data_IF_501411570984
#
_entry.id   IF_501411570984
#
_cell.length_a   1.000
_cell.length_b   1.000
_cell.length_c   1.000
_cell.angle_alpha   90.00
_cell.angle_beta   90.00
_cell.angle_gamma   90.00
#
_symmetry.space_group_name_H-M   'P 1'
#
loop_
_entity.id
_entity.type
_entity.pdbx_description
1 polymer ?
#
# COMPACT_ATOMS: atom_id res chain seq x y z
N UNK A 1 18.72 25.29 14.11
CA UNK A 1 17.06 25.89 14.10
C UNK A 1 16.42 24.65 13.93
N UNK A 2 15.11 24.53 14.59
CA UNK A 2 14.26 23.50 13.94
C UNK A 2 13.79 23.69 12.99
N UNK A 3 13.03 23.06 12.37
CA UNK A 3 12.35 23.12 10.56
C UNK A 3 10.87 23.14 11.19
N UNK A 4 10.52 24.67 10.90
CA UNK A 4 9.44 25.48 11.18
C UNK A 4 8.59 24.65 10.16
N UNK A 5 8.75 24.16 8.82
CA UNK A 5 7.85 23.45 8.00
C UNK A 5 7.24 22.32 8.56
N UNK A 6 8.14 21.50 8.85
CA UNK A 6 7.75 20.53 9.92
C UNK A 6 7.09 20.53 10.84
N UNK A 7 6.79 21.75 11.86
CA UNK A 7 6.16 21.85 13.10
C UNK A 7 4.70 22.29 12.23
N UNK A 8 4.92 23.15 11.49
CA UNK A 8 3.62 23.68 10.91
C UNK A 8 2.82 22.76 10.12
N UNK A 9 3.20 21.38 9.60
CA UNK A 9 2.50 19.98 8.85
C UNK A 9 2.18 18.93 9.99
N UNK A 10 2.85 19.20 11.07
CA UNK A 10 2.37 18.02 12.34
C UNK A 10 1.11 18.93 12.83
N UNK A 11 1.26 20.11 13.27
CA UNK A 11 0.17 20.88 13.67
C UNK A 11 -1.41 21.02 13.25
N UNK A 12 -0.85 20.94 11.07
CA UNK A 12 -2.15 20.66 10.42
C UNK A 12 -2.54 19.50 10.53
N UNK A 13 -1.91 18.83 11.03
CA UNK A 13 -2.23 17.07 11.06
C UNK A 13 -2.94 16.66 11.82
N UNK A 14 -2.72 16.83 13.34
CA UNK A 14 -3.36 17.19 14.58
C UNK A 14 -5.10 17.95 14.62
N UNK A 15 -4.90 18.97 13.69
CA UNK A 15 -6.07 19.41 13.36
C UNK A 15 -7.12 18.79 12.83
N UNK A 16 -6.76 17.75 11.09
CA UNK A 16 -7.28 17.38 10.30
C UNK A 16 -7.33 15.55 11.17
N UNK A 17 -6.98 15.25 12.54
CA UNK A 17 -6.69 14.36 13.22
C UNK A 17 -8.47 14.65 14.12
N UNK A 18 -8.41 15.51 14.93
CA UNK A 18 -9.40 15.80 15.42
C UNK A 18 -10.65 16.35 14.76
N UNK A 19 -10.31 17.10 13.08
CA UNK A 19 -11.65 17.15 12.53
C UNK A 19 -12.59 15.94 11.92
N UNK A 20 -11.97 14.87 12.36
CA UNK A 20 -12.40 13.25 11.63
C UNK A 20 -12.29 12.45 12.79
N UNK A 21 -12.39 12.71 14.17
CA UNK A 21 -12.75 12.43 15.21
C UNK A 21 -11.89 11.53 15.98
N UNK A 22 -10.51 11.67 15.77
CA UNK A 22 -9.53 10.67 15.99
C UNK A 22 -8.89 9.74 14.94
N UNK A 23 -9.27 9.88 13.66
CA UNK A 23 -9.10 8.81 12.55
C UNK A 23 -8.50 9.84 10.95
N UNK A 24 -7.28 9.86 10.90
CA UNK A 24 -7.08 10.80 9.37
C UNK A 24 -6.41 8.99 8.40
N UNK A 25 -7.18 8.91 7.66
CA UNK A 25 -6.50 7.64 6.58
C UNK A 25 -5.23 8.38 5.65
N UNK A 26 -4.38 7.62 5.46
CA UNK A 26 -3.30 7.96 5.20
C UNK A 26 -3.07 8.70 3.50
N UNK A 27 -3.71 8.64 2.86
CA UNK A 27 -4.35 9.23 1.65
C UNK A 27 -5.34 10.73 1.81
N UNK A 28 -6.10 10.92 2.68
CA UNK A 28 -5.86 11.99 3.43
C UNK A 28 -5.18 13.23 3.88
N UNK A 29 -4.19 12.68 4.41
CA UNK A 29 -2.81 13.10 4.86
C UNK A 29 -2.33 13.59 3.82
N UNK A 30 -1.93 12.63 2.66
CA UNK A 30 -1.35 13.18 1.45
C UNK A 30 -1.95 14.16 0.84
N UNK A 31 -3.16 13.84 0.39
CA UNK A 31 -3.54 14.99 -0.13
C UNK A 31 -3.69 16.25 0.16
N UNK A 32 -4.17 16.47 2.00
CA UNK A 32 -4.26 18.12 2.60
C UNK A 32 -3.06 18.39 2.55
N UNK A 33 -2.02 17.52 2.82
CA UNK A 33 -0.47 18.16 3.07
C UNK A 33 0.19 18.07 1.85
N UNK A 34 0.28 17.20 1.09
CA UNK A 34 0.98 17.23 0.06
C UNK A 34 2.14 16.49 0.16
N UNK A 35 1.76 15.21 0.61
CA UNK A 35 3.10 14.55 1.61
C UNK A 35 3.42 13.54 0.22
N UNK A 36 4.55 13.20 0.21
CA UNK A 36 4.84 11.69 0.12
C UNK A 36 4.19 10.69 0.77
N UNK A 37 3.91 9.07 -0.08
CA UNK A 37 3.77 8.21 1.12
C UNK A 37 4.01 7.61 1.93
N UNK A 38 5.31 7.28 1.75
CA UNK A 38 6.13 7.37 3.24
C UNK A 38 6.31 8.42 4.03
N UNK A 39 6.39 9.57 3.94
CA UNK A 39 6.44 10.66 4.97
C UNK A 39 4.96 10.74 5.79
N UNK A 40 3.73 10.61 4.64
CA UNK A 40 2.31 10.55 5.45
C UNK A 40 2.36 9.86 6.73
N UNK A 41 2.69 8.32 6.05
CA UNK A 41 3.06 7.04 7.00
C UNK A 41 3.73 7.22 8.35
N UNK A 42 4.95 7.81 8.03
CA UNK A 42 5.89 8.19 9.46
C UNK A 42 5.05 9.69 10.21
N UNK A 43 4.17 10.05 9.55
CA UNK A 43 3.49 11.21 10.06
C UNK A 43 2.39 10.11 10.83
N UNK A 44 1.55 9.49 10.36
CA UNK A 44 0.49 8.47 10.95
C UNK A 44 1.07 8.06 12.09
N UNK A 45 2.10 7.38 12.04
CA UNK A 45 3.15 6.93 13.12
C UNK A 45 3.62 7.60 14.24
N UNK A 46 3.59 8.73 14.25
CA UNK A 46 4.31 9.95 14.98
C UNK A 46 2.74 9.98 15.60
N UNK A 47 1.65 10.96 14.83
CA UNK A 47 0.55 11.00 15.47
C UNK A 47 -0.30 10.18 16.73
N UNK A 48 -0.37 8.31 16.16
CA UNK A 48 -0.15 7.23 16.80
C UNK A 48 0.44 7.75 18.13
N UNK A 49 1.54 7.49 18.54
CA UNK A 49 2.37 8.05 19.14
C UNK A 49 2.50 8.72 20.36
N UNK A 50 1.65 9.79 19.85
CA UNK A 50 1.53 11.07 20.41
C UNK A 50 -0.02 11.00 20.65
N UNK A 51 -0.82 10.17 20.67
CA UNK A 51 -2.69 9.85 20.84
C UNK A 51 -3.56 10.63 20.42
N UNK A 52 -3.29 11.72 18.98
CA UNK A 52 -3.87 11.78 18.23
C UNK A 52 -4.66 10.95 17.47
N UNK A 53 -4.09 9.76 16.99
CA UNK A 53 -5.21 8.85 16.34
C UNK A 53 -5.36 7.68 17.12
N UNK A 54 -6.16 7.34 16.75
CA UNK A 54 -7.08 5.75 17.42
C UNK A 54 -5.84 4.63 17.10
N UNK A 55 -5.01 3.93 17.30
CA UNK A 55 -4.79 3.27 16.79
C UNK A 55 -5.09 1.65 15.82
N UNK A 56 -5.70 1.32 16.62
CA UNK A 56 -6.55 0.27 16.38
C UNK A 56 -7.53 0.83 15.01
N UNK A 57 -8.36 2.07 14.76
CA UNK A 57 -8.08 2.31 13.28
C UNK A 57 -7.33 2.65 12.53
N UNK A 58 -5.97 2.58 12.84
CA UNK A 58 -4.99 3.11 11.44
C UNK A 58 -4.53 1.87 11.32
N UNK A 59 -4.51 0.59 12.59
CA UNK A 59 -3.91 -0.80 12.24
C UNK A 59 -5.39 -1.35 11.23
N UNK A 60 -6.62 -1.09 11.13
CA UNK A 60 -7.09 -1.21 10.35
C UNK A 60 -7.11 -1.34 8.76
N UNK A 61 -7.05 0.13 8.46
CA UNK A 61 -6.82 0.51 7.45
C UNK A 61 -5.91 0.05 7.09
N UNK A 62 -4.26 -0.31 7.85
CA UNK A 62 -3.87 -0.27 7.42
C UNK A 62 -3.39 -2.62 6.57
N UNK A 63 -4.14 -3.54 7.72
CA UNK A 63 -4.78 -4.75 7.17
C UNK A 63 -5.17 -4.46 6.06
N UNK A 64 -5.94 -3.98 6.52
CA UNK A 64 -7.08 -3.96 4.22
C UNK A 64 -5.94 -3.38 3.11
N UNK A 65 -5.68 -2.06 3.53
CA UNK A 65 -3.71 -2.28 2.08
C UNK A 65 -3.35 -3.21 2.52
N UNK A 66 -2.99 -3.72 3.19
CA UNK A 66 -2.19 -5.06 3.37
C UNK A 66 -2.84 -6.39 2.19
N UNK A 67 -3.90 -6.58 3.09
CA UNK A 67 -4.86 -7.16 2.20
C UNK A 67 -5.35 -7.08 0.58
N UNK A 68 -5.65 -6.18 0.56
CA UNK A 68 -5.63 -5.21 -0.87
C UNK A 68 -4.14 -5.84 -1.86
N UNK A 69 -3.36 -5.93 -1.43
CA UNK A 69 -2.13 -5.21 -1.75
C UNK A 69 -1.93 -6.92 -2.35
N UNK A 70 -1.59 -8.10 -1.08
CA UNK A 70 -1.69 -9.02 -1.61
C UNK A 70 -2.42 -10.25 -2.49
N UNK A 71 -3.59 -9.60 -2.33
CA UNK A 71 -5.03 -9.99 -3.63
C UNK A 71 -4.16 -9.36 -5.13
N UNK A 72 -4.03 -8.27 -4.96
CA UNK A 72 -3.09 -7.80 -6.57
C UNK A 72 -1.91 -8.19 -7.04
N UNK A 73 -1.33 -8.60 -5.84
CA UNK A 73 0.16 -9.38 -6.20
C UNK A 73 -0.04 -10.73 -6.74
N UNK A 74 -1.22 -11.42 -5.72
CA UNK A 74 -1.74 -12.62 -6.37
C UNK A 74 -2.23 -13.08 -7.61
N UNK A 75 -3.25 -11.91 -7.93
CA UNK A 75 -3.57 -12.10 -9.20
C UNK A 75 -2.76 -11.74 -10.33
N UNK A 76 -1.77 -10.51 -10.34
CA UNK A 76 -0.72 -10.23 -11.02
C UNK A 76 -0.09 -11.53 -11.45
N UNK A 77 0.37 -11.80 -10.53
CA UNK A 77 1.53 -13.08 -10.42
C UNK A 77 0.70 -14.32 -11.27
N UNK A 78 -0.45 -14.57 -11.19
CA UNK A 78 -1.15 -15.68 -11.84
C UNK A 78 -1.34 -15.11 -12.87
N UNK A 79 -1.65 -13.98 -14.07
CA UNK A 79 -1.93 -13.50 -14.99
C UNK A 79 -0.33 -13.81 -15.39
N UNK A 80 0.81 -13.53 -15.55
CA UNK A 80 1.88 -13.56 -15.49
C UNK A 80 1.98 -14.18 -15.90
N UNK A 81 2.25 -16.08 -14.76
CA UNK A 81 2.15 -17.22 -15.22
C UNK A 81 1.49 -17.65 -16.15
N UNK A 82 0.79 -17.58 -16.37
CA UNK A 82 -0.46 -17.89 -17.92
C UNK A 82 0.47 -17.28 -18.86
N UNK A 83 0.75 -15.81 -19.17
CA UNK A 83 1.60 -15.56 -20.03
C UNK A 83 2.70 -16.45 -20.41
N UNK A 84 3.55 -16.73 -19.44
CA UNK A 84 4.40 -17.44 -19.64
C UNK A 84 4.46 -18.41 -20.24
N UNK A 85 3.48 -19.21 -20.06
CA UNK A 85 3.16 -20.71 -20.18
C UNK A 85 2.43 -20.63 -21.61
N UNK A 86 1.48 -19.68 -21.90
CA UNK A 86 0.76 -19.06 -23.02
C UNK A 86 2.00 -18.68 -24.34
N UNK A 87 3.05 -18.44 -24.01
CA UNK A 87 4.24 -17.90 -24.72
C UNK A 87 5.23 -18.87 -25.24
N UNK A 88 4.91 -20.16 -24.65
CA UNK A 88 5.09 -21.81 -25.57
C UNK A 88 4.48 -21.70 -26.32
N UNK A 89 2.94 -20.90 -26.46
CA UNK A 89 2.07 -21.39 -28.19
C UNK A 89 2.00 -20.29 -28.86
N UNK A 90 3.12 -19.35 -28.89
CA UNK A 90 2.63 -18.07 -30.07
C UNK A 90 1.39 -17.01 -29.69
N UNK A 91 2.08 -16.46 -28.11
CA UNK A 91 0.91 -15.00 -28.37
C UNK A 91 1.17 -14.19 -29.44
N UNK A 92 0.07 -13.06 -30.27
CA UNK A 92 0.45 -12.26 -30.75
C UNK A 92 1.02 -10.68 -30.35
N UNK A 93 1.48 -10.20 -30.80
CA UNK A 93 2.23 -8.93 -29.87
C UNK A 93 1.86 -8.02 -29.23
N UNK A 94 0.45 -8.26 -28.86
CA UNK A 94 -0.93 -6.95 -28.59
C UNK A 94 -0.29 -8.26 -26.93
N UNK A 95 -0.39 -9.19 -26.67
CA UNK A 95 -0.13 -9.69 -25.59
C UNK A 95 0.90 -9.26 -25.00
N UNK A 96 2.27 -8.99 -25.28
CA UNK A 96 3.30 -8.39 -24.64
C UNK A 96 3.60 -7.62 -23.71
N UNK A 97 2.25 -6.20 -23.95
CA UNK A 97 1.90 -4.98 -23.22
C UNK A 97 1.27 -5.63 -22.07
N UNK A 98 0.10 -6.40 -22.36
CA UNK A 98 -0.60 -6.38 -20.98
C UNK A 98 0.16 -7.65 -20.10
N UNK A 99 1.21 -8.63 -20.78
CA UNK A 99 2.57 -9.04 -19.48
C UNK A 99 3.31 -8.33 -19.13
N UNK A 100 3.75 -6.95 -19.41
CA UNK A 100 4.71 -6.00 -18.84
C UNK A 100 3.96 -5.56 -17.88
N UNK A 101 2.18 -5.07 -17.95
CA UNK A 101 1.76 -4.58 -16.96
C UNK A 101 1.39 -5.34 -16.02
N UNK A 102 1.33 -6.80 -16.28
CA UNK A 102 1.19 -7.56 -15.61
C UNK A 102 2.12 -8.17 -14.37
N UNK A 103 3.14 -8.10 -14.70
CA UNK A 103 4.81 -8.15 -14.38
C UNK A 103 5.12 -6.65 -13.18
N UNK A 104 4.72 -5.20 -13.89
CA UNK A 104 5.03 -4.20 -13.10
C UNK A 104 3.86 -4.54 -11.80
N UNK A 105 2.47 -4.60 -12.37
CA UNK A 105 1.73 -4.40 -10.97
C UNK A 105 1.98 -5.74 -9.89
N UNK A 106 2.69 -6.77 -10.28
CA UNK A 106 3.01 -7.72 -9.43
C UNK A 106 4.19 -7.29 -8.35
N UNK A 107 4.82 -6.06 -9.26
CA UNK A 107 6.24 -6.18 -8.48
C UNK A 107 5.62 -4.34 -7.36
N UNK A 108 4.96 -3.97 -8.09
CA UNK A 108 4.43 -2.45 -7.19
C UNK A 108 3.47 -3.13 -5.97
N UNK A 109 2.38 -4.38 -6.71
CA UNK A 109 1.97 -4.66 -5.00
C UNK A 109 2.80 -5.66 -4.40
N UNK A 110 4.15 -6.34 -4.46
CA UNK A 110 4.66 -6.75 -3.61
C UNK A 110 5.53 -5.81 -2.80
N UNK A 111 5.78 -4.83 -3.57
CA UNK A 111 6.69 -3.77 -2.85
C UNK A 111 5.52 -2.93 -1.72
N UNK A 112 4.11 -3.11 -1.99
CA UNK A 112 3.36 -2.00 -1.26
C UNK A 112 2.82 -3.14 0.01
N UNK A 113 2.85 -4.31 -0.25
CA UNK A 113 2.59 -5.48 0.86
C UNK A 113 3.75 -5.79 1.53
N UNK A 114 5.20 -5.55 1.13
CA UNK A 114 6.10 -5.55 1.93
C UNK A 114 5.95 -4.36 3.14
N UNK A 115 6.03 -3.07 2.01
CA UNK A 115 5.72 -1.71 3.20
C UNK A 115 4.58 -1.88 4.32
N UNK A 116 3.69 -2.69 4.38
CA UNK A 116 2.28 -2.53 5.33
C UNK A 116 2.86 -3.99 6.00
N UNK A 117 4.17 -4.59 5.78
CA UNK A 117 4.39 -6.02 6.53
C UNK A 117 4.30 -6.99 6.46
N UNK A 118 4.05 -7.48 4.75
CA UNK A 118 3.59 -8.58 4.61
C UNK A 118 5.04 -9.46 4.40
N UNK A 119 4.62 -11.04 5.42
CA UNK A 119 6.10 -11.94 5.55
C UNK A 119 6.24 -12.47 4.00
N UNK A 120 7.15 -12.93 4.04
CA UNK A 120 7.80 -14.19 3.04
C UNK A 120 6.16 -15.22 2.87
N UNK A 121 6.24 -15.75 3.70
CA UNK A 121 5.13 -16.70 3.92
C UNK A 121 3.25 -16.06 3.36
N UNK A 122 3.48 -15.24 3.26
CA UNK A 122 2.12 -14.48 2.96
C UNK A 122 2.41 -13.94 1.29
N UNK A 123 3.22 -13.58 1.22
CA UNK A 123 3.35 -13.16 -0.22
C UNK A 123 4.02 -14.83 -1.00
N UNK A 124 4.01 -16.02 -0.09
CA UNK A 124 4.13 -17.30 -1.19
C UNK A 124 3.03 -17.59 -1.59
N UNK A 125 2.26 -17.50 0.17
CA UNK A 125 0.36 -17.71 -0.60
C UNK A 125 -0.12 -16.71 -1.16
N UNK A 126 -0.03 -15.77 -1.55
CA UNK A 126 -0.61 -14.92 -2.28
C UNK A 126 -0.66 -15.48 -3.50
N UNK A 127 0.64 -15.28 -3.70
CA UNK A 127 1.22 -16.28 -5.49
C UNK A 127 0.51 -17.33 -5.83
N UNK A 128 0.62 -18.37 -4.58
CA UNK A 128 -0.27 -19.36 -4.90
C UNK A 128 -1.78 -19.42 -4.98
N UNK A 129 -2.59 -18.22 -4.90
CA UNK A 129 -3.96 -17.82 -4.80
C UNK A 129 -4.71 -18.70 -3.46
N UNK A 130 -3.85 -18.69 -2.35
CA UNK A 130 -4.35 -19.20 -0.96
C UNK A 130 -4.73 -18.13 0.22
N UNK A 131 -4.73 -17.15 -0.45
CA UNK A 131 -5.03 -15.59 0.54
C UNK A 131 -6.73 -15.69 0.38
N UNK A 132 -7.13 -16.38 1.48
CA UNK A 132 -8.46 -16.90 1.56
C UNK A 132 -8.94 -14.99 2.23
N UNK A 133 -9.64 -14.34 1.25
CA UNK A 133 -10.31 -12.54 1.96
C UNK A 133 -11.47 -13.19 3.17
#
# INVERSE_FOLDING_TARGET
MPDQTAESTYAKAVQIASQLGGFAPQSVLQRRLRLGYQDAHALQDRLIAEGHLDAQAVAAERSEHLQRALTSYGQASATTAAYEESGVYGIPRDGFSSYQDAAQVARDAQETARFYGATAAQLAAAQKGTVRA
#
